data_IF_733472697856
#
_entry.id   IF_733472697856
#
_cell.length_a   1.000
_cell.length_b   1.000
_cell.length_c   1.000
_cell.angle_alpha   90.00
_cell.angle_beta   90.00
_cell.angle_gamma   90.00
#
_symmetry.space_group_name_H-M   'P 1'
#
loop_
_entity.id
_entity.type
_entity.pdbx_description
1 polymer ?
#
# COMPACT_ATOMS: atom_id res chain seq x y z
N UNK A 1 -15.95 7.16 8.17
CA UNK A 1 -14.83 6.24 7.68
C UNK A 1 -13.37 6.87 7.26
N UNK A 2 -12.59 7.05 7.46
CA UNK A 2 -11.26 7.43 7.06
C UNK A 2 -10.28 5.76 6.17
N UNK A 3 -9.29 6.11 5.43
CA UNK A 3 -8.46 5.54 4.75
C UNK A 3 -7.22 5.92 4.54
N UNK A 4 -5.97 5.32 4.77
CA UNK A 4 -4.95 5.75 4.38
C UNK A 4 -4.63 5.23 2.98
N UNK A 5 -4.44 6.03 1.99
CA UNK A 5 -4.54 5.38 0.26
C UNK A 5 -2.99 5.42 0.03
N UNK A 6 -2.60 4.11 -0.62
CA UNK A 6 -1.32 4.41 -1.54
C UNK A 6 -1.38 4.26 -2.78
N UNK A 7 -0.63 4.80 -3.39
CA UNK A 7 -1.08 4.68 -4.95
C UNK A 7 0.64 4.60 -5.29
N UNK A 8 0.60 2.70 -5.95
CA UNK A 8 2.01 2.86 -6.06
C UNK A 8 2.76 2.57 -7.33
N UNK A 9 3.65 3.38 -7.94
CA UNK A 9 4.20 2.98 -9.21
C UNK A 9 5.21 2.16 -8.71
N UNK A 10 5.93 2.55 -10.34
CA UNK A 10 7.67 1.81 -10.33
C UNK A 10 8.40 2.76 -9.32
N UNK A 11 8.23 3.58 -9.84
CA UNK A 11 9.28 4.97 -9.36
C UNK A 11 8.90 5.90 -7.98
N UNK A 12 7.29 5.99 -8.04
CA UNK A 12 7.07 6.91 -6.84
C UNK A 12 5.70 5.90 -6.43
N UNK A 13 5.86 6.17 -4.79
CA UNK A 13 4.32 6.14 -4.09
C UNK A 13 3.75 7.54 -3.55
N UNK A 14 2.86 7.31 -3.93
CA UNK A 14 1.80 8.68 -3.61
C UNK A 14 0.91 8.37 -2.20
N UNK A 15 0.50 9.03 -0.86
CA UNK A 15 -0.41 8.52 0.14
C UNK A 15 -1.51 9.81 -0.01
N UNK A 16 -2.15 9.71 0.87
CA UNK A 16 -3.23 10.47 1.86
C UNK A 16 -4.32 9.85 2.56
N UNK A 17 -4.77 10.81 3.43
CA UNK A 17 -5.35 10.54 4.32
C UNK A 17 -7.30 10.50 3.33
N UNK A 18 -7.88 9.50 3.30
CA UNK A 18 -9.26 10.01 2.46
C UNK A 18 -10.57 9.79 3.40
N UNK A 19 -11.58 10.38 3.60
CA UNK A 19 -12.45 10.48 4.74
C UNK A 19 -14.00 9.96 3.68
N UNK A 20 -15.09 9.65 4.26
CA UNK A 20 -16.46 9.98 3.60
C UNK A 20 -16.78 10.60 2.43
N UNK A 21 -16.87 11.66 2.68
CA UNK A 21 -16.84 12.64 1.80
C UNK A 21 -15.51 13.25 0.69
N UNK A 22 -15.09 12.05 0.48
CA UNK A 22 -13.42 12.07 -0.58
C UNK A 22 -12.63 13.45 -0.32
N UNK A 23 -12.74 14.03 0.65
CA UNK A 23 -11.74 14.90 1.15
C UNK A 23 -10.37 14.40 1.34
N UNK A 24 -9.27 14.74 0.85
CA UNK A 24 -7.65 14.38 1.13
C UNK A 24 -6.94 15.31 2.03
N UNK A 25 -6.59 14.89 3.16
CA UNK A 25 -5.48 14.99 3.87
C UNK A 25 -4.11 14.38 4.19
N UNK A 26 -2.99 15.08 4.41
CA UNK A 26 -1.71 14.12 4.83
C UNK A 26 -1.18 13.95 3.88
N UNK A 27 -1.58 14.71 2.12
CA UNK A 27 -1.03 14.43 1.29
C UNK A 27 0.90 13.77 0.62
N UNK A 28 1.28 12.77 0.19
CA UNK A 28 2.55 13.43 0.18
C UNK A 28 3.16 12.25 -0.67
N UNK A 29 4.30 11.91 -0.94
CA UNK A 29 5.04 10.76 -2.05
C UNK A 29 6.34 10.73 -0.98
N UNK A 30 6.79 9.62 -1.83
CA UNK A 30 8.27 9.01 -1.61
C UNK A 30 8.41 7.69 -2.39
N UNK A 31 9.89 8.06 -2.87
CA UNK A 31 10.44 7.13 -4.01
C UNK A 31 9.56 5.47 -3.61
N UNK A 32 9.89 4.73 -4.62
CA UNK A 32 9.32 3.21 -4.19
C UNK A 32 10.61 2.67 -4.12
N UNK A 33 11.08 1.53 -3.16
CA UNK A 33 11.96 0.80 -3.04
C UNK A 33 11.83 -0.10 -3.78
N UNK A 34 13.25 -0.13 -4.73
CA UNK A 34 13.43 -1.00 -5.89
C UNK A 34 14.07 -2.63 -5.17
N UNK A 35 14.43 -2.50 -3.94
CA UNK A 35 15.83 -3.52 -3.15
C UNK A 35 14.89 -4.53 -2.54
N UNK A 36 13.73 -4.43 -1.76
CA UNK A 36 12.85 -5.57 -1.15
C UNK A 36 11.62 -5.19 -0.82
N UNK A 37 10.98 -6.41 -0.67
CA UNK A 37 9.19 -6.29 -0.58
C UNK A 37 9.55 -5.86 1.75
N UNK A 38 10.90 -6.26 2.11
CA UNK A 38 10.69 -5.81 3.30
C UNK A 38 10.74 -4.31 3.61
N UNK A 39 11.99 -3.38 2.75
CA UNK A 39 11.70 -2.03 2.71
C UNK A 39 10.47 -1.54 1.84
N UNK A 40 10.59 -2.05 1.03
CA UNK A 40 8.70 -1.45 0.83
C UNK A 40 7.47 -1.62 1.66
N UNK A 41 7.54 -2.90 2.91
CA UNK A 41 6.19 -3.07 3.67
C UNK A 41 6.85 -1.99 4.51
N UNK A 42 7.99 -1.74 4.89
CA UNK A 42 8.77 -1.02 6.42
C UNK A 42 8.37 0.46 5.65
N UNK A 43 8.28 0.97 4.48
CA UNK A 43 8.03 2.20 4.07
C UNK A 43 6.94 2.26 4.58
N UNK A 44 5.69 1.52 3.60
CA UNK A 44 4.06 1.86 4.06
C UNK A 44 3.87 2.35 5.37
N UNK A 45 4.57 1.44 6.57
CA UNK A 45 4.09 0.86 7.34
C UNK A 45 4.80 2.56 8.55
N UNK A 46 5.72 2.89 8.07
CA UNK A 46 6.43 4.11 8.26
C UNK A 46 5.39 5.53 8.38
N UNK A 47 4.95 5.64 7.48
CA UNK A 47 3.85 6.45 6.79
C UNK A 47 2.75 6.32 7.12
N UNK A 48 2.27 5.37 7.64
CA UNK A 48 0.93 4.51 8.16
C UNK A 48 1.22 4.85 9.69
N UNK A 49 1.89 4.59 10.53
CA UNK A 49 1.95 4.94 11.65
C UNK A 49 1.11 6.05 12.34
N UNK A 50 1.71 7.31 12.16
CA UNK A 50 1.12 8.18 12.57
C UNK A 50 -0.40 8.23 12.31
N UNK A 51 -0.59 7.58 11.67
CA UNK A 51 -1.99 7.83 11.08
C UNK A 51 -2.98 6.70 11.93
N UNK A 52 -2.57 5.90 12.54
CA UNK A 52 -3.33 4.34 12.83
C UNK A 52 -4.30 4.63 13.82
N UNK A 53 -4.66 5.21 14.80
CA UNK A 53 -5.55 6.15 15.37
C UNK A 53 -6.52 6.75 14.71
N UNK A 54 -6.39 6.86 13.42
CA UNK A 54 -7.24 8.25 12.61
C UNK A 54 -7.99 7.70 11.47
N UNK A 55 -7.59 6.02 11.23
CA UNK A 55 -7.41 5.72 9.58
C UNK A 55 -8.38 4.25 10.09
N UNK A 56 -9.95 3.83 9.67
CA UNK A 56 -9.73 2.31 9.64
C UNK A 56 -8.99 1.17 9.06
N UNK A 57 -8.01 1.80 8.32
CA UNK A 57 -7.36 0.48 7.56
C UNK A 57 -6.47 1.57 6.18
N UNK A 58 -6.18 0.77 5.61
CA UNK A 58 -5.13 1.31 4.54
C UNK A 58 -6.06 0.28 3.09
N UNK A 59 -6.19 1.32 2.10
CA UNK A 59 -6.22 0.86 0.53
C UNK A 59 -4.73 1.14 0.24
N UNK A 60 -4.50 -0.18 -0.67
CA UNK A 60 -3.53 0.11 -1.40
C UNK A 60 -3.76 -0.17 -3.20
N UNK A 61 -3.30 0.31 -3.41
CA UNK A 61 -3.21 0.18 -5.08
C UNK A 61 -1.96 0.13 -6.10
N UNK A 62 -1.89 -0.86 -6.35
CA UNK A 62 -0.28 -1.77 -7.39
C UNK A 62 -1.00 -2.51 -8.65
N UNK A 63 0.66 -1.36 -9.12
CA UNK A 63 0.42 -1.82 -10.78
C UNK A 63 0.58 -3.40 -11.10
N UNK A 64 -0.15 -3.82 -11.72
CA UNK A 64 0.18 -5.52 -12.24
C UNK A 64 -1.63 -5.90 -12.30
N UNK A 65 -1.51 -7.57 -12.57
CA UNK A 65 -2.82 -8.50 -12.07
C UNK A 65 -3.01 -9.02 -10.97
N UNK A 66 -3.76 -7.91 -10.16
CA UNK A 66 -3.79 -8.62 -8.39
C UNK A 66 -5.74 -9.03 -8.38
N UNK A 67 -5.10 -10.26 -7.40
CA UNK A 67 -6.29 -11.14 -6.95
C UNK A 67 -6.75 -9.74 -6.01
N UNK A 68 -7.75 -9.71 -5.99
CA UNK A 68 -8.00 -8.44 -4.53
C UNK A 68 -8.44 -9.33 -3.54
N UNK A 69 -8.90 -10.77 -3.85
CA UNK A 69 -9.55 -10.99 -2.57
C UNK A 69 -8.87 -12.08 -1.93
N UNK A 70 -7.83 -12.43 -2.52
CA UNK A 70 -6.28 -12.94 -1.63
C UNK A 70 -5.06 -12.05 -1.56
N UNK A 71 -5.65 -10.72 -1.86
CA UNK A 71 -4.22 -10.08 -1.49
C UNK A 71 -2.99 -9.94 -2.12
N UNK A 72 -3.30 -10.87 -3.37
CA UNK A 72 -1.70 -11.01 -4.11
C UNK A 72 -1.76 -10.65 -5.64
N UNK A 73 -0.34 -10.08 -5.71
CA UNK A 73 -0.01 -9.81 -7.39
C UNK A 73 0.83 -11.34 -7.58
N UNK A 74 -0.39 -11.28 -8.96
CA UNK A 74 -0.44 -12.55 -9.59
C UNK A 74 0.94 -12.32 -11.00
N UNK A 75 1.22 -11.08 -11.29
CA UNK A 75 2.31 -10.82 -12.35
C UNK A 75 2.15 -9.46 -12.90
N UNK A 76 2.58 -9.08 -13.80
CA UNK A 76 2.77 -7.50 -14.17
C UNK A 76 3.07 -6.94 -13.44
N UNK A 77 2.93 -5.41 -13.50
CA UNK A 77 3.56 -4.48 -13.19
C UNK A 77 5.05 -4.02 -13.50
N UNK A 78 5.57 -3.22 -12.64
CA UNK A 78 6.88 -2.84 -12.42
C UNK A 78 7.96 -3.03 -12.32
N UNK A 79 8.78 -3.57 -13.18
CA UNK A 79 9.98 -4.48 -12.58
C UNK A 79 10.83 -4.18 -11.46
N UNK A 80 10.56 -2.73 -10.69
CA UNK A 80 10.96 -2.22 -9.61
C UNK A 80 10.40 -2.85 -8.38
N UNK A 81 9.48 -3.27 -8.77
CA UNK A 81 8.23 -4.21 -7.85
C UNK A 81 8.16 -5.39 -7.95
N UNK A 82 8.73 -6.26 -8.48
CA UNK A 82 9.10 -7.99 -9.46
C UNK A 82 9.43 -8.50 -7.46
N UNK A 83 9.75 -8.01 -6.35
CA UNK A 83 9.27 -8.97 -5.43
C UNK A 83 8.09 -8.97 -4.84
N UNK A 84 7.01 -8.25 -4.97
CA UNK A 84 5.83 -9.03 -4.94
C UNK A 84 4.61 -9.68 -5.54
N UNK A 85 5.48 -9.86 -6.69
CA UNK A 85 4.82 -11.14 -8.20
C UNK A 85 4.90 -12.43 -6.64
N UNK A 86 3.62 -13.02 -6.69
CA UNK A 86 3.16 -13.92 -6.31
C UNK A 86 3.38 -14.11 -4.56
N UNK A 87 3.41 -13.11 -4.36
CA UNK A 87 3.27 -12.88 -2.58
C UNK A 87 1.93 -12.38 -2.24
N UNK A 88 1.52 -12.62 -1.31
CA UNK A 88 0.33 -12.17 -0.51
C UNK A 88 0.51 -10.84 0.62
N UNK A 89 0.68 -9.62 -0.44
CA UNK A 89 1.12 -8.41 0.00
C UNK A 89 0.14 -7.52 0.46
N UNK A 90 -1.14 -8.11 0.74
CA UNK A 90 -2.05 -7.43 1.29
C UNK A 90 -1.70 -7.50 2.83
N UNK A 91 -2.20 -9.42 3.08
CA UNK A 91 -2.07 -9.83 4.29
C UNK A 91 -1.19 -9.53 5.18
N UNK A 92 0.76 -9.58 3.68
CA UNK A 92 1.86 -9.10 4.90
C UNK A 92 1.75 -7.69 5.24
N UNK A 93 0.96 -6.52 4.45
CA UNK A 93 1.21 -4.96 4.97
C UNK A 93 0.21 -5.11 6.03
N UNK A 94 -0.53 -5.98 6.17
CA UNK A 94 -2.23 -5.51 7.11
C UNK A 94 -1.55 -6.41 8.54
N UNK A 95 -0.61 -7.41 8.18
CA UNK A 95 0.24 -8.12 9.24
C UNK A 95 1.04 -6.72 10.20
N UNK A 96 1.80 -6.35 9.25
CA UNK A 96 2.89 -5.40 9.43
C UNK A 96 2.44 -4.36 10.02
N UNK A 97 1.35 -3.74 9.87
CA UNK A 97 0.56 -2.86 10.38
C UNK A 97 -0.67 -2.83 11.48
N UNK A 98 -1.30 -4.36 11.78
CA UNK A 98 -2.17 -4.31 12.54
C UNK A 98 -3.34 -4.14 12.18
N UNK A 99 -3.68 -3.92 10.54
CA UNK A 99 -4.89 -3.32 10.25
C UNK A 99 -5.23 -3.54 9.30
N UNK A 100 -6.51 -3.37 8.69
CA UNK A 100 -7.12 -4.10 7.42
C UNK A 100 -6.41 -3.68 6.30
N UNK A 101 -6.27 -4.28 5.30
CA UNK A 101 -5.56 -3.40 4.29
C UNK A 101 -6.74 -4.01 3.03
N UNK A 102 -7.07 -3.09 2.21
CA UNK A 102 -7.26 -3.75 0.82
C UNK A 102 -6.96 -3.26 -0.36
N UNK A 103 -6.64 -4.49 -0.96
CA UNK A 103 -5.73 -3.83 -2.56
C UNK A 103 -6.39 -4.34 -3.49
N UNK A 104 -5.84 -3.85 -4.92
CA UNK A 104 -6.27 -3.69 -5.87
C UNK A 104 -5.05 -3.35 -7.22
#
# INVERSE_FOLDING_TARGET
MKVMVFDVGGTGIKYSVIDEQLNRTDTGSTPTPADSQEHFLNTLREIYLPHKDEVDGIALSLPGFIDAEQGVVRGGGAPSLAYNVGTPVGPRLAEACGCRVWIE
#
